data_IF_041021911760
#
_entry.id   IF_041021911760
#
_cell.length_a   1.000
_cell.length_b   1.000
_cell.length_c   1.000
_cell.angle_alpha   90.00
_cell.angle_beta   90.00
_cell.angle_gamma   90.00
#
_symmetry.space_group_name_H-M   'P 1'
#
loop_
_entity.id
_entity.type
_entity.pdbx_description
1 polymer ?
#
# COMPACT_ATOMS: atom_id res chain seq x y z
N UNK A 1 8.14 -17.65 -2.92
CA UNK A 1 9.39 -16.97 -3.08
C UNK A 1 9.43 -16.09 -2.13
N UNK A 2 9.91 -16.48 -1.06
CA UNK A 2 10.44 -14.76 -0.17
C UNK A 2 11.03 -14.07 -0.99
N UNK A 3 10.09 -12.81 -0.89
CA UNK A 3 10.98 -11.44 -1.67
C UNK A 3 11.79 -11.22 0.01
N UNK A 4 12.72 -10.54 -0.07
CA UNK A 4 13.47 -10.22 0.90
C UNK A 4 12.79 -9.13 1.28
N UNK A 5 13.01 -8.24 2.47
CA UNK A 5 12.60 -7.22 3.50
C UNK A 5 12.99 -5.85 2.29
N UNK A 6 11.48 -5.09 2.38
CA UNK A 6 11.40 -4.13 2.06
C UNK A 6 12.24 -2.54 3.12
N UNK A 7 13.14 -2.43 2.78
CA UNK A 7 13.56 -0.62 3.68
C UNK A 7 13.10 0.16 3.22
N UNK A 8 12.79 0.77 4.27
CA UNK A 8 11.82 2.34 4.25
C UNK A 8 12.67 3.35 5.39
N UNK A 9 13.31 3.82 5.03
CA UNK A 9 14.36 5.03 6.02
C UNK A 9 13.51 6.35 5.34
N UNK A 10 13.41 6.89 6.11
CA UNK A 10 13.08 8.38 6.06
C UNK A 10 14.28 9.38 5.77
N UNK A 11 15.58 8.96 6.07
CA UNK A 11 16.36 9.71 5.03
C UNK A 11 17.27 8.92 4.33
N UNK A 12 17.94 9.56 3.51
CA UNK A 12 18.83 9.06 2.19
C UNK A 12 20.19 8.68 3.22
N UNK A 13 20.68 9.04 3.79
CA UNK A 13 22.07 8.41 5.18
C UNK A 13 21.01 7.13 5.84
N UNK A 14 20.34 7.11 6.22
CA UNK A 14 19.93 5.48 6.62
C UNK A 14 19.76 4.31 5.99
N UNK A 15 18.88 5.07 4.62
CA UNK A 15 18.65 4.03 3.34
C UNK A 15 20.39 3.36 3.00
N UNK A 16 21.32 4.27 2.75
CA UNK A 16 22.22 3.91 2.47
C UNK A 16 23.56 3.05 3.07
N UNK A 17 22.80 3.34 4.39
CA UNK A 17 23.67 2.58 5.78
C UNK A 17 23.56 1.45 5.69
N UNK A 18 22.18 1.20 5.40
CA UNK A 18 21.44 -0.34 5.86
C UNK A 18 21.81 -1.28 4.61
N UNK A 19 21.57 -0.39 3.39
CA UNK A 19 22.38 -0.82 2.21
C UNK A 19 24.02 -0.76 2.03
N UNK A 20 24.79 -0.11 2.52
CA UNK A 20 26.32 -0.36 2.63
C UNK A 20 26.40 -1.33 3.75
N UNK A 21 26.25 -1.93 4.85
CA UNK A 21 26.49 -2.56 5.97
C UNK A 21 25.81 -3.53 6.32
N UNK A 22 25.53 -3.81 5.03
CA UNK A 22 25.01 -5.53 4.63
C UNK A 22 23.84 -6.00 5.70
N UNK A 23 22.79 -4.96 5.76
CA UNK A 23 21.90 -5.16 6.04
C UNK A 23 20.62 -5.76 4.96
N UNK A 24 20.43 -5.27 3.85
CA UNK A 24 19.65 -5.35 2.70
C UNK A 24 20.71 -5.13 1.57
N UNK A 25 20.10 -6.33 0.66
CA UNK A 25 21.03 -6.44 -0.69
C UNK A 25 20.44 -5.78 -1.66
N UNK A 26 20.94 -5.62 -3.00
CA UNK A 26 20.56 -4.87 -4.54
C UNK A 26 19.06 -5.48 -4.97
N UNK A 27 19.07 -7.53 -4.52
CA UNK A 27 17.71 -7.70 -4.89
C UNK A 27 16.72 -7.62 -3.75
N UNK A 28 16.93 -6.77 -2.91
CA UNK A 28 15.90 -6.41 -1.86
C UNK A 28 15.11 -5.26 -1.97
N UNK A 29 13.89 -5.21 -1.90
CA UNK A 29 13.24 -3.77 -2.32
C UNK A 29 13.59 -2.34 -1.24
N UNK A 30 14.03 -1.53 -2.16
CA UNK A 30 14.55 -0.08 -1.49
C UNK A 30 13.21 0.98 -1.98
N UNK A 31 12.60 1.57 -0.66
CA UNK A 31 11.73 2.00 -0.56
C UNK A 31 12.36 4.12 -0.85
N UNK A 32 11.58 4.33 -2.15
CA UNK A 32 11.61 5.47 -2.24
C UNK A 32 9.77 6.41 -2.62
N UNK A 33 9.74 6.95 -1.77
CA UNK A 33 7.79 7.82 -1.66
C UNK A 33 7.82 9.10 -2.26
N UNK A 34 6.91 9.56 -2.64
CA UNK A 34 6.50 10.78 -2.73
C UNK A 34 6.28 11.70 -1.25
N UNK A 35 7.06 12.73 -0.88
CA UNK A 35 6.85 13.40 0.52
C UNK A 35 5.11 13.77 0.39
N UNK A 36 4.63 13.90 0.01
CA UNK A 36 2.77 14.38 -0.36
C UNK A 36 2.46 14.78 -1.79
N UNK A 37 1.56 14.53 -1.85
CA UNK A 37 0.73 14.71 -3.09
C UNK A 37 1.59 15.66 -3.84
N UNK A 38 2.15 14.52 -5.22
CA UNK A 38 2.99 15.43 -6.24
C UNK A 38 3.93 16.39 -5.94
N UNK A 39 4.45 15.68 -4.77
CA UNK A 39 5.89 16.27 -4.19
C UNK A 39 6.89 15.57 -4.05
N UNK A 40 8.45 15.75 -4.80
CA UNK A 40 9.44 14.84 -4.39
C UNK A 40 10.42 15.70 -3.58
N UNK A 41 11.38 15.63 -2.75
CA UNK A 41 12.88 16.54 -2.16
C UNK A 41 13.44 15.69 -2.68
N UNK A 42 14.89 16.56 -2.44
CA UNK A 42 15.91 16.29 -2.39
C UNK A 42 16.55 15.01 -1.75
N UNK A 43 15.99 14.72 -0.51
CA UNK A 43 16.13 12.94 0.06
C UNK A 43 16.25 11.97 -0.96
N UNK A 44 14.59 12.10 -1.54
CA UNK A 44 13.91 10.71 -2.31
C UNK A 44 14.99 10.77 -3.54
N UNK A 45 15.20 11.90 -4.04
CA UNK A 45 16.39 11.75 -5.19
C UNK A 45 17.83 11.45 -5.08
N UNK A 46 18.23 11.84 -3.74
CA UNK A 46 19.78 11.30 -3.40
C UNK A 46 19.41 9.63 -3.10
N UNK A 47 18.32 9.32 -3.01
CA UNK A 47 18.13 7.60 -2.27
C UNK A 47 17.96 6.53 -4.02
N UNK A 48 17.26 7.67 -5.18
CA UNK A 48 17.10 7.19 -6.14
C UNK A 48 17.96 7.06 -7.17
N UNK A 49 19.39 8.32 -6.67
CA UNK A 49 20.36 8.21 -7.29
C UNK A 49 21.35 6.93 -7.24
N UNK A 50 21.29 6.59 -5.04
CA UNK A 50 21.62 5.61 -5.05
C UNK A 50 21.98 4.03 -5.76
N UNK A 51 20.32 4.18 -5.46
CA UNK A 51 19.45 2.38 -5.56
C UNK A 51 20.07 2.22 -7.27
N UNK A 52 20.01 3.37 -8.50
CA UNK A 52 20.47 3.50 -9.16
C UNK A 52 21.61 3.03 -9.67
N UNK A 53 22.63 3.56 -8.69
CA UNK A 53 24.38 3.33 -8.94
C UNK A 53 24.42 1.80 -8.63
N UNK A 54 24.18 1.15 -7.34
CA UNK A 54 24.17 0.28 -6.77
C UNK A 54 23.54 -0.88 -7.38
N UNK A 55 22.81 -0.83 -8.49
CA UNK A 55 21.85 -1.81 -9.48
C UNK A 55 20.89 -2.28 -8.13
N UNK A 56 19.78 -1.32 -7.27
CA UNK A 56 19.05 -1.80 -6.22
C UNK A 56 17.49 -2.05 -7.12
N UNK A 57 16.65 -2.72 -6.40
CA UNK A 57 15.31 -2.58 -7.02
C UNK A 57 14.30 -1.65 -6.16
N UNK A 58 14.21 -0.72 -7.24
CA UNK A 58 13.59 0.49 -6.26
C UNK A 58 11.93 0.61 -6.36
N UNK A 59 11.55 0.73 -5.08
CA UNK A 59 9.74 0.40 -5.03
C UNK A 59 9.75 1.87 -4.58
N UNK A 60 8.60 2.44 -5.50
CA UNK A 60 8.00 3.61 -4.95
C UNK A 60 6.83 3.38 -4.49
N UNK A 61 6.24 4.42 -3.83
CA UNK A 61 4.94 4.76 -3.00
C UNK A 61 4.36 6.14 -3.11
N UNK A 62 3.11 6.09 -3.22
CA UNK A 62 2.61 7.58 -3.11
C UNK A 62 1.79 7.32 -2.09
N UNK A 63 2.02 7.82 -1.26
CA UNK A 63 0.97 8.76 0.02
C UNK A 63 -0.02 9.53 -0.32
N UNK A 64 -1.12 9.47 -1.01
CA UNK A 64 -2.03 10.68 -1.32
C UNK A 64 -3.11 10.66 0.13
N UNK A 65 -3.36 11.86 0.60
CA UNK A 65 -4.02 11.77 1.67
C UNK A 65 -5.65 11.80 1.49
N UNK A 66 -6.56 10.93 1.55
CA UNK A 66 -7.82 11.37 1.47
C UNK A 66 -8.16 12.04 2.55
N UNK A 67 -9.13 13.05 2.25
CA UNK A 67 -9.46 13.91 3.52
C UNK A 67 -8.55 15.31 3.46
N UNK A 68 -7.37 15.12 2.45
CA UNK A 68 -6.77 16.13 2.20
C UNK A 68 -6.47 17.44 0.93
N UNK A 69 -5.79 17.45 0.27
CA UNK A 69 -5.40 18.18 -1.00
C UNK A 69 -6.63 17.72 -1.58
N UNK A 70 -6.18 16.69 -1.82
CA UNK A 70 -7.29 15.86 -3.18
C UNK A 70 -9.07 15.93 -2.49
N UNK A 71 -9.24 15.85 -1.38
CA UNK A 71 -10.34 15.75 -1.04
C UNK A 71 -10.99 14.61 -0.49
N UNK A 72 -12.24 13.99 -1.18
CA UNK A 72 -12.63 13.18 -1.08
C UNK A 72 -12.33 11.32 -2.68
N UNK A 73 -12.98 10.47 -2.62
CA UNK A 73 -12.23 9.41 -2.90
C UNK A 73 -12.23 9.81 -4.53
N UNK A 74 -12.93 10.45 -5.13
CA UNK A 74 -12.20 10.94 -6.66
C UNK A 74 -11.28 11.48 -6.72
N UNK A 75 -11.05 13.04 -6.47
CA UNK A 75 -10.09 13.78 -6.14
C UNK A 75 -8.83 12.66 -5.49
N UNK A 76 -8.92 12.13 -4.97
CA UNK A 76 -7.60 10.83 -4.56
C UNK A 76 -7.00 9.96 -5.64
N UNK A 77 -8.02 9.08 -6.19
CA UNK A 77 -8.03 8.47 -7.67
C UNK A 77 -7.71 9.49 -8.39
N UNK A 78 -7.95 10.74 -8.82
CA UNK A 78 -6.89 11.73 -9.91
C UNK A 78 -5.52 11.37 -9.23
N UNK A 79 -5.30 11.66 -7.97
CA UNK A 79 -3.79 11.97 -7.51
C UNK A 79 -3.16 10.73 -7.34
N UNK A 80 -4.11 10.13 -6.96
CA UNK A 80 -3.18 8.69 -7.37
C UNK A 80 -2.38 8.35 -8.24
N UNK A 81 -3.40 8.26 -9.59
CA UNK A 81 -2.89 8.33 -10.85
C UNK A 81 -1.87 8.94 -11.37
N UNK A 82 -2.07 10.06 -11.18
CA UNK A 82 -0.83 11.43 -11.57
C UNK A 82 0.61 11.29 -10.43
N UNK A 83 0.59 10.44 -9.55
CA UNK A 83 1.14 10.63 -8.74
C UNK A 83 2.38 9.08 -8.78
N UNK A 84 1.63 8.16 -9.35
CA UNK A 84 1.83 6.91 -9.87
C UNK A 84 2.81 6.86 -11.20
N UNK A 85 2.39 7.95 -12.28
CA UNK A 85 3.41 8.69 -13.32
C UNK A 85 4.40 8.83 -13.00
N UNK A 86 4.10 10.29 -11.94
CA UNK A 86 5.36 11.09 -11.49
C UNK A 86 6.43 10.33 -10.85
N UNK A 87 5.89 9.24 -10.12
CA UNK A 87 7.12 8.29 -9.10
C UNK A 87 7.58 7.37 -10.55
N UNK A 88 6.87 6.64 -11.41
CA UNK A 88 7.98 6.52 -12.97
C UNK A 88 8.51 6.81 -13.47
N UNK A 89 8.50 8.37 -13.61
CA UNK A 89 9.05 9.58 -14.63
C UNK A 89 10.10 10.08 -13.66
N UNK A 90 10.23 10.34 -12.00
CA UNK A 90 11.20 10.54 -11.51
C UNK A 90 12.27 9.53 -10.53
N UNK A 91 11.50 8.38 -10.47
CA UNK A 91 12.40 7.60 -9.63
C UNK A 91 12.90 6.03 -9.87
N UNK A 92 11.62 5.59 -11.52
CA UNK A 92 12.07 4.73 -12.18
C UNK A 92 12.18 3.92 -11.41
N UNK A 93 11.01 3.51 -10.37
CA UNK A 93 10.57 2.59 -9.55
C UNK A 93 10.21 0.81 -10.45
N UNK A 94 10.52 -0.06 -9.93
CA UNK A 94 10.34 -1.20 -10.67
C UNK A 94 9.29 -1.63 -10.31
N UNK A 95 8.56 -1.10 -9.38
CA UNK A 95 6.69 -1.18 -8.89
C UNK A 95 6.31 0.35 -8.03
N UNK A 96 5.46 0.31 -8.27
CA UNK A 96 4.39 1.48 -7.83
C UNK A 96 3.46 1.22 -6.99
N UNK A 97 3.32 1.96 -5.81
CA UNK A 97 2.43 1.02 -4.57
C UNK A 97 1.07 2.67 -5.20
N UNK A 98 0.19 2.71 -5.11
CA UNK A 98 -0.82 3.48 -4.68
C UNK A 98 -1.30 3.26 -3.24
N UNK A 99 -0.52 4.09 -2.49
CA UNK A 99 -1.20 3.79 -0.67
C UNK A 99 -1.46 4.87 -0.51
N UNK A 100 -2.77 5.71 -0.88
CA UNK A 100 -3.24 6.26 -0.38
C UNK A 100 -3.68 6.18 1.52
N UNK A 101 -3.89 7.38 1.72
CA UNK A 101 -3.62 7.12 3.34
C UNK A 101 -4.94 8.02 4.15
N UNK A 102 -6.03 7.76 5.07
CA UNK A 102 -6.75 8.39 5.48
C UNK A 102 -6.05 9.41 6.71
N UNK A 103 -6.46 10.62 6.30
CA UNK A 103 -6.47 12.07 7.39
C UNK A 103 -5.76 11.71 8.97
N UNK A 104 -7.33 11.16 9.17
CA UNK A 104 -7.52 10.88 10.57
C UNK A 104 -6.82 9.44 11.05
N UNK A 105 -6.78 8.08 10.23
CA UNK A 105 -6.94 6.96 10.58
C UNK A 105 -5.76 6.58 9.82
N UNK A 106 -5.24 7.06 9.43
CA UNK A 106 -3.17 6.33 8.78
C UNK A 106 -3.80 5.04 7.84
N UNK A 107 -4.83 4.37 7.51
CA UNK A 107 -5.38 3.36 6.99
C UNK A 107 -5.60 3.86 5.40
N UNK A 108 -5.41 2.56 4.37
CA UNK A 108 -5.80 2.47 3.41
C UNK A 108 -6.99 1.41 3.02
N UNK A 109 -7.59 0.96 3.96
CA UNK A 109 -8.63 0.24 3.81
C UNK A 109 -10.02 0.79 4.07
N UNK A 110 -10.26 2.37 4.59
CA UNK A 110 -11.16 3.16 4.76
C UNK A 110 -12.27 2.70 4.29
N UNK A 111 -13.55 2.80 3.90
CA UNK A 111 -14.50 2.01 2.85
C UNK A 111 -14.68 2.53 2.01
N UNK A 112 -14.83 4.28 2.02
CA UNK A 112 -15.14 4.78 0.96
C UNK A 112 -14.02 5.46 0.62
N UNK A 113 -12.51 5.04 0.50
CA UNK A 113 -11.29 4.89 -0.13
C UNK A 113 -11.39 4.23 -1.33
N UNK A 114 -11.99 2.74 -1.28
CA UNK A 114 -11.65 1.60 -1.79
C UNK A 114 -12.21 1.78 -3.32
N UNK A 115 -13.43 2.29 -3.30
CA UNK A 115 -13.86 2.91 -4.83
C UNK A 115 -12.51 3.59 -5.53
N UNK A 116 -12.16 4.36 -4.85
CA UNK A 116 -11.38 5.42 -5.60
C UNK A 116 -9.89 4.39 -5.99
N UNK A 117 -9.49 3.89 -5.10
CA UNK A 117 -8.30 3.08 -5.27
C UNK A 117 -8.67 2.19 -6.64
N UNK A 118 -9.32 1.49 -6.53
CA UNK A 118 -10.35 0.80 -7.40
C UNK A 118 -10.03 0.96 -8.91
N UNK A 119 -10.45 2.26 -9.11
CA UNK A 119 -10.54 3.48 -10.60
C UNK A 119 -9.76 3.69 -10.76
N UNK A 120 -8.82 4.19 -9.80
CA UNK A 120 -6.87 4.78 -9.95
C UNK A 120 -6.52 3.45 -10.64
N UNK A 121 -6.23 2.32 -10.39
CA UNK A 121 -5.47 0.87 -10.71
C UNK A 121 -6.28 0.86 -12.04
N UNK A 122 -8.04 0.94 -11.74
CA UNK A 122 -8.08 0.48 -13.92
C UNK A 122 -7.45 1.19 -14.13
N UNK A 123 -7.65 2.93 -14.93
CA UNK A 123 -7.19 3.55 -14.70
C UNK A 123 -5.96 3.64 -15.37
N UNK A 124 -5.05 2.93 -14.18
CA UNK A 124 -2.98 2.89 -14.70
C UNK A 124 -3.19 1.31 -15.77
N UNK A 125 -3.50 0.31 -15.35
CA UNK A 125 -3.49 -0.78 -15.77
C UNK A 125 -4.10 -1.38 -17.17
N UNK A 126 -5.08 -0.36 -17.64
CA UNK A 126 -5.81 0.18 -19.03
C UNK A 126 -4.84 0.61 -20.41
N UNK A 127 -3.62 1.57 -19.31
CA UNK A 127 -3.23 2.73 -20.33
C UNK A 127 -2.08 2.57 -20.11
N UNK A 128 -0.74 2.01 -19.07
CA UNK A 128 -0.08 1.92 -18.60
C UNK A 128 0.63 0.03 -18.60
N UNK A 129 1.69 -0.40 -18.87
CA UNK A 129 2.57 -1.42 -18.45
C UNK A 129 3.30 -1.01 -16.90
N UNK A 130 2.63 -0.44 -15.93
CA UNK A 130 3.51 -0.17 -14.51
C UNK A 130 2.60 -1.12 -13.44
N UNK A 131 3.81 -1.93 -13.31
CA UNK A 131 3.59 -3.01 -11.92
C UNK A 131 3.05 -2.18 -10.91
N UNK A 132 1.89 -2.45 -10.69
CA UNK A 132 0.91 -1.42 -9.16
C UNK A 132 1.10 -2.88 -8.43
N UNK A 133 1.60 -2.56 -7.20
CA UNK A 133 1.63 -3.14 -5.92
C UNK A 133 0.69 -2.48 -4.45
N UNK A 134 0.39 -3.23 -3.51
CA UNK A 134 -0.03 -2.34 -2.34
C UNK A 134 0.15 -3.49 -1.36
N UNK A 135 -0.61 -3.05 0.04
CA UNK A 135 -0.10 -3.72 1.27
C UNK A 135 -1.37 -2.81 2.08
N UNK A 136 -2.29 -4.06 2.74
CA UNK A 136 -3.25 -3.47 3.43
C UNK A 136 -3.01 -2.73 4.53
N UNK A 137 -3.07 -1.30 4.82
CA UNK A 137 -2.53 -0.77 6.08
C UNK A 137 -4.08 -0.58 7.05
N UNK A 138 -4.43 -1.55 7.79
CA UNK A 138 -5.24 -1.88 8.44
C UNK A 138 -5.23 -0.87 9.80
N UNK A 139 -6.47 -0.48 10.26
CA UNK A 139 -6.39 -0.15 11.69
C UNK A 139 -6.84 -1.45 12.80
N UNK A 140 -7.19 -2.23 12.36
CA UNK A 140 -7.47 -3.70 13.07
C UNK A 140 -6.16 -4.00 13.24
N UNK A 141 -5.99 -4.96 14.24
CA UNK A 141 -4.04 -5.64 14.37
C UNK A 141 -4.72 -7.03 14.74
N UNK A 142 -3.40 -7.78 15.10
CA UNK A 142 -3.34 -9.08 15.26
C UNK A 142 -4.90 -9.57 16.18
N UNK A 143 -5.24 -10.83 15.56
CA UNK A 143 -6.23 -11.37 16.70
C UNK A 143 -7.30 -11.05 16.86
N UNK A 144 -7.53 -9.94 15.62
CA UNK A 144 -8.91 -9.59 15.49
C UNK A 144 -9.58 -9.37 14.24
N UNK A 145 -11.39 -9.79 14.77
CA UNK A 145 -11.87 -9.62 13.20
C UNK A 145 -11.57 -9.06 11.89
N UNK A 146 -11.58 -7.86 12.69
CA UNK A 146 -11.52 -6.38 11.50
C UNK A 146 -10.20 -6.52 10.70
N UNK A 147 -9.10 -6.59 11.24
CA UNK A 147 -8.15 -7.04 10.43
C UNK A 147 -8.22 -7.73 9.08
N UNK A 148 -8.59 -8.82 9.28
CA UNK A 148 -9.00 -10.22 8.21
C UNK A 148 -10.03 -9.26 7.32
N UNK A 149 -10.99 -8.82 7.89
CA UNK A 149 -11.98 -7.98 6.92
C UNK A 149 -11.09 -7.14 5.93
N UNK A 150 -10.29 -5.98 6.90
CA UNK A 150 -9.79 -5.05 5.94
C UNK A 150 -8.90 -5.60 4.95
N UNK A 151 -8.40 -6.31 5.53
CA UNK A 151 -7.05 -7.11 4.45
C UNK A 151 -7.88 -7.50 3.06
N UNK A 152 -8.52 -8.49 3.45
CA UNK A 152 -9.78 -9.09 2.62
C UNK A 152 -10.71 -7.96 1.50
N UNK A 153 -11.03 -6.78 2.34
CA UNK A 153 -11.98 -6.12 1.08
C UNK A 153 -10.96 -4.82 0.46
N UNK A 154 -9.66 -4.76 0.80
CA UNK A 154 -8.48 -3.93 -0.43
C UNK A 154 -8.18 -5.05 -1.04
N UNK A 155 -7.48 -6.23 -0.51
CA UNK A 155 -7.42 -7.35 -1.96
C UNK A 155 -8.33 -7.57 -2.95
N UNK A 156 -9.95 -7.70 -2.35
CA UNK A 156 -10.95 -7.69 -3.87
C UNK A 156 -10.63 -6.60 -4.39
N UNK A 157 -10.53 -5.59 -3.86
CA UNK A 157 -10.49 -4.39 -5.08
C UNK A 157 -9.26 -4.56 -5.74
N UNK A 158 -8.50 -4.89 -4.86
CA UNK A 158 -6.97 -4.53 -5.93
C UNK A 158 -7.01 -5.45 -7.02
N UNK A 159 -6.99 -7.11 -6.58
CA UNK A 159 -6.96 -8.49 -7.86
C UNK A 159 -7.97 -7.65 -8.89
N UNK A 160 -9.42 -7.40 -8.27
CA UNK A 160 -10.50 -7.43 -9.56
C UNK A 160 -10.36 -5.70 -10.37
N UNK A 161 -9.15 -5.09 -10.22
CA UNK A 161 -8.56 -3.84 -10.59
C UNK A 161 -7.59 -3.93 -11.51
N UNK A 162 -6.65 -5.47 -11.09
CA UNK A 162 -5.62 -5.57 -11.46
C UNK A 162 -4.41 -5.27 -11.18
N UNK A 163 -4.24 -5.08 -10.10
CA UNK A 163 -3.19 -5.22 -9.07
C UNK A 163 -2.25 -6.37 -9.33
N UNK A 164 -0.90 -6.10 -9.54
CA UNK A 164 0.15 -7.09 -9.78
C UNK A 164 0.31 -7.91 -8.79
N UNK A 165 0.34 -7.02 -7.13
CA UNK A 165 1.62 -7.68 -6.02
C UNK A 165 0.41 -7.17 -4.96
N UNK A 166 -0.41 -8.21 -4.09
CA UNK A 166 -0.52 -7.80 -3.00
C UNK A 166 0.90 -8.26 -2.05
N UNK A 167 1.63 -7.17 -1.37
CA UNK A 167 2.56 -7.13 -0.57
C UNK A 167 2.45 -7.78 0.87
N UNK A 168 1.74 -7.89 1.39
CA UNK A 168 1.04 -7.99 2.90
C UNK A 168 0.10 -6.54 3.45
N UNK A 169 0.40 -7.47 5.12
CA UNK A 169 -0.45 -6.07 6.00
C UNK A 169 0.45 -5.46 6.93
N UNK A 170 0.19 -4.50 7.00
CA UNK A 170 0.82 -3.60 8.12
C UNK A 170 -0.38 -3.51 9.03
N UNK A 171 -0.44 -3.94 10.34
CA UNK A 171 -1.37 -3.52 10.88
C UNK A 171 -1.37 -2.99 12.54
N UNK A 172 -2.10 -2.68 12.35
CA UNK A 172 -2.82 -1.00 13.27
C UNK A 172 -2.00 0.15 12.74
N UNK A 173 -1.92 0.03 11.55
CA UNK A 173 -1.70 1.27 10.93
C UNK A 173 0.47 1.72 11.38
N UNK A 174 0.88 0.74 12.09
CA UNK A 174 1.98 0.17 11.99
C UNK A 174 2.45 0.97 13.29
N UNK A 175 1.89 1.88 14.36
CA UNK A 175 1.92 2.67 15.45
C UNK A 175 2.88 1.34 16.51
N UNK A 176 2.35 0.32 16.04
CA UNK A 176 3.58 -0.80 17.37
C UNK A 176 4.41 -1.66 16.50
N UNK A 177 5.93 -1.52 16.69
CA UNK A 177 6.52 -2.36 16.33
C UNK A 177 6.07 -3.81 16.29
N UNK A 178 6.84 -4.93 15.29
CA UNK A 178 7.02 -6.33 15.55
C UNK A 178 5.46 -6.78 15.75
N UNK A 179 4.25 -5.70 15.52
CA UNK A 179 2.53 -6.19 15.59
C UNK A 179 2.33 -6.69 14.51
N UNK A 180 2.70 -7.68 13.89
CA UNK A 180 2.20 -8.52 12.77
C UNK A 180 2.56 -10.00 12.91
N UNK A 181 1.79 -10.90 12.40
CA UNK A 181 1.78 -12.55 12.15
C UNK A 181 1.94 -12.60 11.56
N UNK A 182 2.28 -14.07 10.82
CA UNK A 182 2.47 -14.75 9.64
C UNK A 182 0.75 -15.24 9.02
N UNK A 183 -0.28 -15.30 9.85
CA UNK A 183 -1.35 -15.59 10.05
C UNK A 183 -1.90 -14.37 8.88
N UNK A 184 -1.84 -13.36 8.94
CA UNK A 184 -2.70 -12.03 8.33
C UNK A 184 -2.06 -12.07 7.11
N UNK A 185 -0.52 -12.67 6.61
CA UNK A 185 0.16 -12.56 5.40
C UNK A 185 -0.62 -13.72 5.01
N UNK A 186 -0.57 -14.44 5.86
CA UNK A 186 -1.30 -16.21 5.11
C UNK A 186 -2.40 -16.20 4.09
N UNK A 187 -3.14 -15.45 5.56
CA UNK A 187 -4.64 -14.75 5.23
C UNK A 187 -5.31 -13.91 3.92
N UNK A 188 -4.20 -13.08 3.80
CA UNK A 188 -3.90 -12.15 2.39
C UNK A 188 -3.83 -12.55 1.91
N UNK A 189 -3.28 -13.62 0.99
CA UNK A 189 -2.63 -14.59 -0.09
C UNK A 189 -3.72 -15.47 -0.31
N UNK A 190 -4.22 -16.26 0.96
CA UNK A 190 -5.28 -17.32 0.66
C UNK A 190 -6.87 -15.73 -0.30
N UNK A 191 -6.96 -14.92 0.06
CA UNK A 191 -8.12 -14.42 -0.67
C UNK A 191 -7.40 -13.54 -1.76
N UNK A 192 -6.17 -12.89 -2.16
CA UNK A 192 -5.58 -13.39 -3.40
C UNK A 192 -5.99 -14.14 -4.12
N UNK A 193 -5.38 -15.06 -3.62
CA UNK A 193 -5.89 -16.34 -4.93
C UNK A 193 -7.69 -16.95 -4.83
N UNK A 194 -8.10 -16.55 -3.81
CA UNK A 194 -9.40 -17.09 -3.94
C UNK A 194 -10.29 -15.72 -5.02
N UNK A 195 -9.81 -14.89 -5.39
CA UNK A 195 -9.90 -13.41 -6.16
C UNK A 195 -9.74 -13.67 -7.65
N UNK A 196 -8.52 -14.47 -7.83
CA UNK A 196 -8.35 -14.52 -9.77
C UNK A 196 -9.09 -14.49 -10.11
N UNK A 197 -10.30 -14.77 -10.13
CA UNK A 197 -11.54 -15.46 -11.42
C UNK A 197 -12.59 -14.54 -11.07
N UNK A 198 -12.69 -13.80 -9.77
CA UNK A 198 -13.49 -13.06 -9.64
C UNK A 198 -13.74 -11.47 -10.15
N UNK A 199 -14.70 -11.46 -10.75
CA UNK A 199 -15.02 -10.04 -11.62
C UNK A 199 -14.98 -8.99 -10.53
N UNK A 200 -15.14 -7.60 -11.10
CA UNK A 200 -15.21 -6.77 -10.33
C UNK A 200 -17.07 -6.50 -9.86
N UNK A 201 -17.96 -7.16 -10.26
CA UNK A 201 -19.19 -7.12 -10.33
C UNK A 201 -19.36 -8.08 -9.30
N UNK A 202 -18.82 -9.18 -9.70
CA UNK A 202 -18.78 -10.26 -8.29
C UNK A 202 -18.01 -10.05 -6.72
N UNK A 203 -17.15 -9.00 -6.96
CA UNK A 203 -16.09 -8.64 -5.60
C UNK A 203 -17.35 -7.63 -5.27
N UNK A 204 -17.60 -6.69 -5.77
CA UNK A 204 -18.95 -5.48 -5.69
C UNK A 204 -19.24 -5.82 -4.11
N UNK A 205 -20.24 -6.42 -4.17
CA UNK A 205 -21.45 -7.09 -3.43
C UNK A 205 -20.47 -7.64 -1.75
N UNK A 206 -19.34 -8.28 -2.13
CA UNK A 206 -18.91 -8.29 -1.05
C UNK A 206 -17.90 -7.98 -0.48
N UNK A 207 -17.65 -6.70 -1.09
CA UNK A 207 -16.42 -5.89 -0.39
C UNK A 207 -17.36 -5.00 -0.01
N UNK A 208 -18.70 -4.66 -0.24
CA UNK A 208 -19.66 -4.28 0.49
C UNK A 208 -20.13 -5.13 1.79
N UNK A 209 -20.16 -5.83 1.89
CA UNK A 209 -20.38 -6.88 3.05
C UNK A 209 -18.92 -6.19 4.30
N UNK A 210 -18.31 -7.04 3.53
CA UNK A 210 -16.99 -6.76 4.45
C UNK A 210 -17.32 -5.40 5.35
N UNK A 211 -16.93 -4.24 4.26
CA UNK A 211 -17.20 -2.90 4.78
C UNK A 211 -17.86 -2.46 5.46
N UNK A 212 -19.38 -2.96 5.66
CA UNK A 212 -20.46 -2.33 6.42
C UNK A 212 -20.25 -3.76 7.73
N UNK A 213 -18.96 -4.59 7.75
CA UNK A 213 -18.86 -4.84 8.81
C UNK A 213 -18.03 -4.87 9.95
N UNK A 214 -17.02 -3.96 9.29
CA UNK A 214 -15.61 -3.08 9.83
C UNK A 214 -15.91 -2.19 10.45
N UNK A 215 -16.20 -1.31 9.61
CA UNK A 215 -16.74 0.09 9.55
C UNK A 215 -16.64 1.15 10.69
N UNK A 216 -17.75 0.49 12.18
CA UNK A 216 -17.88 0.61 13.27
C UNK A 216 -16.55 0.31 14.34
N UNK A 217 -15.67 -0.57 13.84
CA UNK A 217 -15.09 -0.62 14.64
C UNK A 217 -14.02 0.22 14.46
N UNK A 218 -13.69 0.44 12.95
CA UNK A 218 -12.46 1.39 12.56
C UNK A 218 -12.80 3.28 13.43
N UNK A 219 -14.01 3.17 13.50
CA UNK A 219 -14.06 4.57 14.27
C UNK A 219 -14.50 4.46 15.52
N UNK A 220 -14.25 3.27 16.59
CA UNK A 220 -14.30 3.56 17.76
C UNK A 220 -13.63 4.50 18.40
N UNK A 221 -13.21 5.05 19.43
CA UNK A 221 -12.20 5.66 20.43
C UNK A 221 -10.93 5.07 20.57
N UNK A 222 -11.40 3.67 21.11
CA UNK A 222 -10.13 2.58 21.66
C UNK A 222 -10.19 1.98 20.21
N UNK A 223 -9.32 2.24 19.33
CA UNK A 223 -8.88 0.91 18.24
C UNK A 223 -9.29 -0.50 18.28
N UNK A 224 -9.08 -1.40 17.24
CA UNK A 224 -9.39 -2.75 17.86
C UNK A 224 -7.44 -3.15 17.42
N UNK A 225 -6.69 -2.77 18.11
CA UNK A 225 -5.13 -2.87 17.86
C UNK A 225 -4.51 -4.15 18.16
N UNK A 226 -5.43 -4.99 18.86
CA UNK A 226 -5.64 -6.71 19.47
C UNK A 226 -4.12 -6.88 19.66
N UNK A 227 -3.28 -7.98 19.93
CA UNK A 227 -2.17 -9.06 20.32
C UNK A 227 -1.80 -9.49 19.31
N UNK A 228 -0.48 -9.81 19.23
CA UNK A 228 0.03 -10.72 17.94
C UNK A 228 -0.10 -12.36 18.90
#
# INVERSE_FOLDING_TARGET
>A
MAIGCAENSPTHIGEISSNSIGGFRPSDWHHAALVSELKTNYDQLIKVAHFARTGSHIHTFANNIYGGYPGGADGMAVALVASLILLQATYFGCTVNPGPTHANLSCDTYPEMLPGIGVALQGLNRNTNLMTTAFARTVGGPGTKTILYEAAALSLVGVTSGIALMEGVQSAVGVQNAHCTGLEARFLAQVVHAAEKLTRKDAAPIVKALTETYRDDMMKPEKPIGKP
#
